data_IF_326743186026
#
_entry.id   IF_326743186026
#
_cell.length_a   1.000
_cell.length_b   1.000
_cell.length_c   1.000
_cell.angle_alpha   90.00
_cell.angle_beta   90.00
_cell.angle_gamma   90.00
#
_symmetry.space_group_name_H-M   'P 1'
#
loop_
_entity.id
_entity.type
_entity.pdbx_description
1 polymer ?
#
# COMPACT_ATOMS: atom_id res chain seq x y z
N UNK A 1 -3.25 31.10 -26.28
CA UNK A 1 -3.49 29.65 -25.51
C UNK A 1 -4.87 29.35 -26.35
N UNK A 2 -4.27 27.90 -27.06
CA UNK A 2 -5.23 27.52 -27.98
C UNK A 2 -5.89 26.37 -26.73
N UNK A 3 -7.16 26.27 -26.53
CA UNK A 3 -8.34 25.78 -25.89
C UNK A 3 -8.05 24.39 -26.57
N UNK A 4 -7.41 23.20 -26.16
CA UNK A 4 -7.23 21.87 -26.76
C UNK A 4 -8.29 21.54 -25.86
N UNK A 5 -9.14 21.11 -26.44
CA UNK A 5 -10.23 20.42 -26.15
C UNK A 5 -9.97 19.00 -25.70
N UNK A 6 -10.06 19.02 -24.55
CA UNK A 6 -10.23 17.50 -23.49
C UNK A 6 -11.01 16.68 -24.88
N UNK A 7 -9.90 15.66 -25.04
CA UNK A 7 -10.78 14.48 -25.28
C UNK A 7 -11.39 13.18 -24.39
N UNK A 8 -13.04 12.97 -24.58
CA UNK A 8 -14.28 12.89 -24.14
C UNK A 8 -14.38 11.28 -24.08
N UNK A 9 -14.18 10.21 -23.74
CA UNK A 9 -14.18 9.16 -23.70
C UNK A 9 -15.99 8.38 -24.07
N UNK A 10 -16.34 7.83 -24.74
CA UNK A 10 -17.58 7.14 -25.25
C UNK A 10 -17.56 5.71 -24.94
N UNK A 11 -16.49 5.16 -24.43
CA UNK A 11 -16.61 3.75 -24.14
C UNK A 11 -17.61 3.68 -22.70
N UNK A 12 -19.00 2.78 -23.49
CA UNK A 12 -19.76 2.40 -22.31
C UNK A 12 -19.73 1.16 -21.57
N UNK A 13 -18.52 0.56 -21.18
CA UNK A 13 -18.17 -0.80 -21.07
C UNK A 13 -16.51 -0.47 -20.30
N UNK A 14 -16.16 -1.80 -19.72
CA UNK A 14 -14.96 -1.77 -19.42
C UNK A 14 -14.10 -1.78 -20.06
N UNK A 15 -13.91 -2.63 -21.37
CA UNK A 15 -13.17 -2.17 -22.02
C UNK A 15 -13.99 -2.34 -23.85
N UNK A 16 -13.25 -1.40 -24.65
CA UNK A 16 -13.76 -1.48 -25.89
C UNK A 16 -14.12 -2.52 -26.68
N UNK A 17 -15.31 -2.63 -27.68
CA UNK A 17 -15.50 -4.07 -28.07
C UNK A 17 -14.58 -4.44 -29.44
N UNK A 18 -13.49 -3.04 -29.87
CA UNK A 18 -12.44 -3.60 -30.46
C UNK A 18 -11.29 -4.23 -29.95
N UNK A 19 -11.38 -3.59 -28.76
CA UNK A 19 -10.04 -4.56 -27.89
C UNK A 19 -10.40 -5.88 -27.37
N UNK A 20 -11.56 -6.25 -26.82
CA UNK A 20 -11.93 -7.36 -26.88
C UNK A 20 -11.94 -8.39 -27.94
N UNK A 21 -12.47 -7.73 -28.92
CA UNK A 21 -12.67 -9.09 -30.26
C UNK A 21 -10.57 -9.52 -30.18
N UNK A 22 -9.42 -7.93 -30.20
CA UNK A 22 -8.41 -8.25 -30.50
C UNK A 22 -7.98 -9.26 -29.73
N UNK A 23 -8.07 -9.12 -28.57
CA UNK A 23 -7.53 -9.96 -27.55
C UNK A 23 -8.11 -11.75 -27.63
N UNK A 24 -9.42 -11.77 -27.93
CA UNK A 24 -9.87 -12.92 -27.80
C UNK A 24 -8.98 -13.77 -29.32
N UNK A 25 -9.42 -12.85 -30.55
CA UNK A 25 -8.87 -13.64 -31.57
C UNK A 25 -6.80 -13.89 -31.23
N UNK A 26 -6.47 -13.30 -30.46
CA UNK A 26 -4.98 -13.37 -29.89
C UNK A 26 -4.69 -14.37 -28.87
N UNK A 27 -5.96 -14.83 -28.65
CA UNK A 27 -5.32 -15.34 -27.09
C UNK A 27 -5.17 -14.64 -25.55
N UNK A 28 -5.10 -13.62 -25.61
CA UNK A 28 -4.52 -12.47 -24.54
C UNK A 28 -5.30 -12.48 -23.75
N UNK A 29 -6.76 -13.39 -23.55
CA UNK A 29 -7.71 -13.20 -22.10
C UNK A 29 -7.04 -13.42 -20.78
N UNK A 30 -7.27 -12.95 -20.15
CA UNK A 30 -7.33 -13.52 -18.58
C UNK A 30 -7.82 -14.36 -18.40
N UNK A 31 -7.61 -15.17 -17.14
CA UNK A 31 -8.79 -16.46 -16.77
C UNK A 31 -10.67 -15.63 -16.14
N UNK A 32 -9.85 -14.31 -15.37
CA UNK A 32 -11.01 -13.55 -14.77
C UNK A 32 -12.10 -13.20 -15.87
N UNK A 33 -11.83 -13.06 -17.17
CA UNK A 33 -12.65 -12.06 -18.31
C UNK A 33 -13.30 -13.32 -19.52
N UNK A 34 -12.35 -14.70 -19.28
CA UNK A 34 -13.02 -15.86 -20.01
C UNK A 34 -14.59 -16.37 -19.71
N UNK A 35 -15.43 -16.98 -20.28
CA UNK A 35 -16.54 -17.30 -20.23
C UNK A 35 -16.48 -18.85 -20.32
N UNK A 36 -16.30 -19.40 -20.98
CA UNK A 36 -16.00 -20.61 -21.70
C UNK A 36 -14.83 -21.20 -22.82
N UNK A 37 -14.02 -21.62 -22.54
CA UNK A 37 -12.64 -22.24 -23.54
C UNK A 37 -11.87 -20.92 -23.52
N UNK A 38 -11.92 -20.43 -24.82
CA UNK A 38 -11.03 -19.39 -25.04
C UNK A 38 -11.90 -17.90 -25.36
N UNK A 39 -13.14 -17.48 -25.23
CA UNK A 39 -14.55 -17.01 -25.85
C UNK A 39 -14.22 -16.00 -24.82
N UNK A 40 -14.30 -14.76 -24.76
CA UNK A 40 -14.61 -13.30 -23.82
C UNK A 40 -15.74 -13.22 -23.29
N UNK A 41 -16.00 -13.17 -21.84
CA UNK A 41 -17.35 -12.77 -21.48
C UNK A 41 -16.99 -11.18 -21.93
N UNK A 42 -17.94 -10.53 -22.71
CA UNK A 42 -17.89 -8.91 -22.63
C UNK A 42 -18.19 -8.22 -21.35
N UNK A 43 -18.91 -8.82 -20.36
CA UNK A 43 -19.02 -7.99 -19.03
C UNK A 43 -18.02 -8.52 -18.08
N UNK A 44 -17.11 -9.10 -18.58
CA UNK A 44 -16.07 -8.96 -17.30
C UNK A 44 -14.22 -8.80 -18.19
N UNK A 45 -14.55 -8.34 -19.26
CA UNK A 45 -13.18 -8.03 -19.96
C UNK A 45 -12.69 -6.59 -19.73
N UNK A 46 -11.82 -6.37 -18.86
CA UNK A 46 -11.66 -5.19 -18.42
C UNK A 46 -10.29 -4.56 -19.30
N UNK A 47 -10.29 -3.07 -20.20
CA UNK A 47 -8.79 -2.91 -20.62
C UNK A 47 -7.54 -3.07 -19.98
N UNK A 48 -6.52 -3.33 -21.01
CA UNK A 48 -5.67 -2.89 -20.13
C UNK A 48 -4.89 -2.64 -20.40
N UNK A 49 -3.83 -2.06 -19.45
CA UNK A 49 -2.70 -0.94 -19.50
C UNK A 49 -1.95 -0.94 -20.41
N UNK A 50 -1.89 0.05 -21.48
CA UNK A 50 -1.36 0.49 -22.84
C UNK A 50 0.68 0.98 -22.51
N UNK A 51 1.37 0.48 -22.82
CA UNK A 51 2.56 1.38 -22.48
C UNK A 51 2.56 1.77 -23.51
N UNK A 52 2.79 3.30 -23.77
CA UNK A 52 2.44 4.27 -24.94
C UNK A 52 3.71 3.99 -25.83
N UNK A 53 3.44 3.29 -26.89
CA UNK A 53 4.55 2.93 -28.22
C UNK A 53 4.12 3.89 -28.83
N UNK A 54 3.02 4.07 -29.00
CA UNK A 54 2.13 5.18 -30.11
C UNK A 54 1.29 5.97 -29.72
N UNK A 55 1.63 7.55 -29.63
CA UNK A 55 0.79 8.17 -29.14
C UNK A 55 -0.62 8.89 -29.92
N UNK A 56 -1.38 8.17 -30.64
CA UNK A 56 -1.97 8.30 -31.64
C UNK A 56 -3.78 7.35 -31.50
N UNK A 57 -3.24 6.42 -31.19
CA UNK A 57 -4.33 5.12 -30.51
C UNK A 57 -4.75 5.41 -29.35
N UNK A 58 -4.09 6.09 -28.32
CA UNK A 58 -4.50 6.20 -27.25
C UNK A 58 -5.77 7.39 -27.15
N UNK A 59 -5.60 7.96 -28.21
CA UNK A 59 -6.92 9.35 -28.21
C UNK A 59 -8.34 8.90 -28.79
N UNK A 60 -8.46 7.72 -29.43
CA UNK A 60 -9.76 7.24 -29.86
C UNK A 60 -10.94 7.21 -28.43
N UNK A 61 -11.86 8.20 -28.82
CA UNK A 61 -13.08 8.44 -27.46
C UNK A 61 -14.09 7.45 -27.37
N UNK A 62 -13.81 6.24 -29.00
CA UNK A 62 -14.18 4.66 -28.39
C UNK A 62 -13.67 4.10 -27.80
N UNK A 63 -12.38 4.30 -27.34
CA UNK A 63 -11.39 3.12 -26.66
C UNK A 63 -11.30 3.92 -25.31
N UNK A 64 -11.44 5.33 -24.98
CA UNK A 64 -11.64 6.12 -23.65
C UNK A 64 -12.87 5.41 -22.96
N UNK A 65 -12.76 5.32 -21.75
CA UNK A 65 -13.81 5.30 -20.89
C UNK A 65 -14.40 6.95 -20.28
N UNK A 66 -15.43 7.08 -20.14
CA UNK A 66 -15.68 8.15 -19.39
C UNK A 66 -16.08 8.10 -17.94
N UNK A 67 -15.59 9.35 -17.17
CA UNK A 67 -15.74 9.09 -15.22
C UNK A 67 -16.75 8.03 -15.04
N UNK A 68 -18.07 8.00 -15.18
CA UNK A 68 -18.83 7.20 -14.31
C UNK A 68 -18.39 5.68 -14.43
N UNK A 69 -17.90 5.02 -16.11
CA UNK A 69 -17.32 3.71 -16.71
C UNK A 69 -16.31 3.77 -16.11
N UNK A 70 -15.63 4.38 -15.35
CA UNK A 70 -14.13 3.76 -14.99
C UNK A 70 -14.61 3.83 -13.60
N UNK A 71 -15.58 4.56 -12.59
CA UNK A 71 -15.73 4.47 -10.98
C UNK A 71 -16.33 2.65 -11.40
N UNK A 72 -17.64 2.71 -12.13
CA UNK A 72 -18.01 1.12 -12.73
C UNK A 72 -16.60 0.11 -12.51
N UNK A 73 -15.82 0.52 -13.26
CA UNK A 73 -14.54 -0.71 -13.72
C UNK A 73 -14.22 -0.64 -12.13
N UNK A 74 -13.77 0.30 -11.42
CA UNK A 74 -12.84 0.27 -9.97
C UNK A 74 -13.30 -0.80 -9.36
N UNK A 75 -15.03 -0.47 -8.76
CA UNK A 75 -15.57 -1.17 -7.94
C UNK A 75 -16.01 -2.48 -8.72
N UNK A 76 -15.93 -2.87 -10.00
CA UNK A 76 -15.78 -4.70 -10.54
C UNK A 76 -14.32 -4.86 -10.30
N UNK A 77 -13.44 -4.23 -10.06
CA UNK A 77 -12.27 -4.75 -9.85
C UNK A 77 -12.15 -4.60 -8.09
N UNK A 78 -12.58 -3.95 -7.17
CA UNK A 78 -12.85 -4.47 -6.16
C UNK A 78 -13.99 -5.36 -5.21
N UNK A 79 -14.84 -5.01 -5.75
CA UNK A 79 -15.58 -6.07 -5.50
C UNK A 79 -16.27 -7.95 -6.03
N UNK A 80 -15.58 -7.33 -6.98
CA UNK A 80 -15.69 -9.11 -7.88
C UNK A 80 -14.48 -9.93 -8.06
N UNK A 81 -13.39 -8.99 -8.07
CA UNK A 81 -11.49 -9.63 -8.45
C UNK A 81 -11.26 -9.78 -7.04
N UNK A 82 -10.82 -8.55 -6.24
CA UNK A 82 -9.91 -8.99 -5.06
C UNK A 82 -10.82 -9.97 -4.06
N UNK A 83 -12.14 -10.20 -3.79
CA UNK A 83 -12.53 -11.67 -2.87
C UNK A 83 -11.93 -12.66 -3.65
N UNK A 84 -11.98 -12.56 -4.53
CA UNK A 84 -11.48 -13.94 -5.35
C UNK A 84 -10.36 -14.97 -4.42
N UNK A 85 -10.32 -16.44 -4.64
CA UNK A 85 -9.64 -17.02 -3.93
C UNK A 85 -9.41 -18.28 -4.90
N UNK A 86 -9.82 -18.39 -5.47
CA UNK A 86 -9.50 -19.39 -6.46
C UNK A 86 -8.05 -19.26 -7.54
N UNK A 87 -7.75 -18.48 -7.06
CA UNK A 87 -6.11 -18.35 -7.49
C UNK A 87 -5.32 -17.17 -6.75
N UNK A 88 -3.65 -17.80 -6.62
CA UNK A 88 -3.28 -16.51 -5.85
C UNK A 88 -2.93 -15.68 -5.69
N UNK A 89 -3.06 -15.06 -4.86
CA UNK A 89 -3.67 -13.30 -4.83
C UNK A 89 -2.31 -12.44 -5.51
N UNK A 90 -1.16 -12.88 -5.46
CA UNK A 90 -0.09 -12.42 -6.66
C UNK A 90 -0.95 -12.55 -8.20
N UNK A 91 -1.44 -13.45 -8.83
CA UNK A 91 -2.15 -13.52 -9.83
C UNK A 91 -3.60 -12.51 -9.66
N UNK A 92 -4.04 -12.04 -8.60
CA UNK A 92 -5.20 -11.32 -8.53
C UNK A 92 -4.71 -9.82 -8.47
N UNK A 93 -3.71 -9.93 -7.67
CA UNK A 93 -2.95 -8.50 -7.83
C UNK A 93 -2.49 -8.03 -9.10
N UNK A 94 -1.58 -8.77 -9.97
CA UNK A 94 -0.87 -8.32 -11.01
C UNK A 94 -2.06 -8.08 -12.06
N UNK A 95 -3.26 -8.60 -12.14
CA UNK A 95 -4.72 -8.52 -12.96
C UNK A 95 -5.18 -7.11 -12.59
N UNK A 96 -5.45 -6.82 -11.16
CA UNK A 96 -5.86 -5.72 -10.93
C UNK A 96 -5.34 -4.42 -10.68
N UNK A 97 -3.93 -4.52 -10.70
CA UNK A 97 -2.81 -3.47 -11.15
C UNK A 97 -2.66 -3.07 -12.24
N UNK A 98 -2.69 -3.84 -13.19
CA UNK A 98 -2.76 -3.29 -14.87
C UNK A 98 -4.28 -2.73 -15.10
N UNK A 99 -5.19 -3.25 -14.54
CA UNK A 99 -6.55 -2.51 -15.04
C UNK A 99 -6.37 -1.45 -14.16
N UNK A 100 -6.32 -1.19 -12.89
CA UNK A 100 -5.84 0.09 -12.16
C UNK A 100 -5.30 0.99 -12.98
N UNK A 101 -4.43 0.64 -13.83
CA UNK A 101 -2.93 1.50 -14.93
C UNK A 101 -3.96 2.27 -15.63
N UNK A 102 -4.42 1.50 -16.40
CA UNK A 102 -5.43 1.53 -17.59
C UNK A 102 -6.46 2.87 -16.94
N UNK A 103 -7.47 2.38 -16.17
CA UNK A 103 -8.17 3.16 -15.63
C UNK A 103 -7.39 4.83 -15.54
N UNK A 104 -6.47 4.28 -14.33
CA UNK A 104 -5.90 5.96 -14.56
C UNK A 104 -4.97 6.52 -15.73
N UNK A 105 -4.65 5.45 -16.35
CA UNK A 105 -4.48 6.46 -17.99
C UNK A 105 -5.60 7.16 -18.19
N UNK A 106 -6.84 6.14 -18.66
CA UNK A 106 -8.27 7.14 -18.95
C UNK A 106 -8.37 8.34 -18.55
N UNK A 107 -8.02 8.37 -17.29
CA UNK A 107 -8.22 9.59 -16.36
C UNK A 107 -7.51 10.73 -16.60
N UNK A 108 -5.75 10.40 -17.14
CA UNK A 108 -5.14 11.20 -17.38
C UNK A 108 -5.10 11.74 -19.02
N UNK A 109 -5.20 10.97 -20.09
CA UNK A 109 -5.38 11.20 -21.37
C UNK A 109 -7.09 12.37 -21.11
N UNK A 110 -8.05 12.02 -20.43
CA UNK A 110 -8.99 12.94 -20.36
C UNK A 110 -9.23 13.64 -19.46
N UNK A 111 -7.93 14.01 -18.84
CA UNK A 111 -7.83 15.18 -17.90
C UNK A 111 -9.10 15.39 -16.80
N UNK A 112 -9.54 14.07 -16.33
CA UNK A 112 -10.76 13.79 -15.13
C UNK A 112 -10.60 14.07 -14.02
N UNK A 113 -11.04 15.44 -13.77
CA UNK A 113 -10.74 15.71 -12.25
C UNK A 113 -12.03 15.95 -11.25
N UNK A 114 -13.11 14.83 -11.10
CA UNK A 114 -14.16 14.94 -10.40
C UNK A 114 -14.20 14.26 -9.13
N UNK A 115 -15.17 14.15 -8.53
CA UNK A 115 -15.46 13.17 -7.55
C UNK A 115 -15.52 12.20 -7.66
N UNK A 116 -15.59 11.70 -8.88
CA UNK A 116 -15.39 9.65 -9.27
C UNK A 116 -13.72 9.62 -9.13
N UNK A 117 -13.19 10.36 -9.82
CA UNK A 117 -11.35 10.41 -9.72
C UNK A 117 -11.05 10.89 -8.12
N UNK A 118 -11.39 11.23 -7.19
CA UNK A 118 -11.17 10.99 -6.05
C UNK A 118 -11.47 9.94 -5.01
N UNK A 119 -13.14 9.73 -5.58
CA UNK A 119 -12.86 8.16 -4.92
C UNK A 119 -12.10 7.03 -5.73
N UNK A 120 -11.63 7.11 -7.02
CA UNK A 120 -11.09 5.98 -7.46
C UNK A 120 -9.65 6.15 -7.07
N UNK A 121 -8.99 7.46 -6.59
CA UNK A 121 -7.66 7.31 -6.61
C UNK A 121 -7.76 6.99 -5.03
N UNK A 122 -8.50 7.65 -4.29
CA UNK A 122 -8.76 6.78 -2.72
C UNK A 122 -8.84 5.38 -2.31
N UNK A 123 -9.66 4.35 -3.32
CA UNK A 123 -9.50 3.10 -3.36
C UNK A 123 -8.28 2.84 -4.10
N UNK A 124 -7.43 3.13 -5.09
CA UNK A 124 -6.52 2.85 -5.61
C UNK A 124 -4.85 3.08 -4.48
N UNK A 125 -5.03 3.57 -3.33
CA UNK A 125 -4.17 4.02 -2.56
C UNK A 125 -4.47 2.97 -1.28
N UNK A 126 -5.70 2.83 -0.77
CA UNK A 126 -5.99 1.48 -0.26
C UNK A 126 -5.50 0.21 -0.59
N UNK A 127 -6.04 -0.07 -1.77
CA UNK A 127 -5.33 -0.96 -2.84
C UNK A 127 -3.76 -1.16 -2.41
N UNK A 128 -3.04 -0.43 -2.88
CA UNK A 128 -1.50 -0.49 -2.79
C UNK A 128 -0.90 -0.92 -1.42
N UNK A 129 -1.80 0.11 -0.84
CA UNK A 129 -1.07 0.03 0.52
C UNK A 129 -1.47 -1.83 1.46
N UNK A 130 -2.27 -2.25 0.93
CA UNK A 130 -3.07 -3.79 1.07
C UNK A 130 -2.43 -4.62 0.45
N UNK A 131 -1.86 -4.50 -0.94
CA UNK A 131 -1.03 -5.36 -1.39
C UNK A 131 0.14 -5.80 -0.88
N UNK A 132 0.90 -4.61 -0.47
CA UNK A 132 2.12 -4.36 0.38
C UNK A 132 2.31 -5.33 1.14
N UNK A 133 0.70 -5.12 2.23
CA UNK A 133 0.70 -6.07 3.44
C UNK A 133 0.48 -7.74 3.25
N UNK A 134 0.11 -7.96 1.69
CA UNK A 134 -1.23 -9.39 1.14
C UNK A 134 0.43 -9.94 0.76
N UNK A 135 1.10 -9.79 0.08
CA UNK A 135 2.79 -9.82 -0.52
C UNK A 135 3.92 -9.90 0.07
N UNK A 136 3.76 -9.20 1.40
CA UNK A 136 5.22 -8.69 1.45
C UNK A 136 6.55 -9.89 1.83
N UNK A 137 5.96 -10.72 1.88
CA UNK A 137 6.44 -12.62 1.91
C UNK A 137 7.17 -12.94 0.37
N UNK A 138 6.18 -12.61 -0.54
CA UNK A 138 6.78 -13.03 -1.97
C UNK A 138 8.26 -12.64 -2.56
N UNK A 139 8.66 -13.49 -3.16
CA UNK A 139 10.00 -12.98 -3.86
C UNK A 139 9.74 -11.80 -4.29
N UNK A 140 10.75 -10.89 -4.90
CA UNK A 140 10.68 -10.10 -5.99
C UNK A 140 10.32 -10.15 -7.34
N UNK A 141 10.75 -10.85 -7.27
CA UNK A 141 10.46 -11.14 -9.08
C UNK A 141 9.06 -11.49 -8.93
N UNK A 142 8.22 -12.00 -7.91
CA UNK A 142 6.63 -12.24 -8.41
C UNK A 142 6.04 -10.86 -7.40
N UNK A 143 6.54 -9.87 -6.86
CA UNK A 143 6.05 -8.69 -6.43
C UNK A 143 7.20 -8.11 -5.90
N UNK A 144 7.02 -6.73 -7.00
CA UNK A 144 8.10 -5.72 -6.55
C UNK A 144 7.35 -4.57 -5.81
N UNK A 145 7.88 -4.75 -4.47
CA UNK A 145 7.52 -3.69 -3.33
C UNK A 145 8.08 -2.19 -3.65
N UNK A 146 9.11 -2.34 -4.58
CA UNK A 146 9.78 -0.61 -4.32
C UNK A 146 8.19 0.08 -5.51
N UNK A 147 8.04 -1.04 -6.76
CA UNK A 147 7.19 -0.77 -8.00
C UNK A 147 5.85 -0.38 -7.09
N UNK A 148 5.17 -1.17 -6.43
CA UNK A 148 3.71 -0.99 -5.34
C UNK A 148 4.00 0.22 -5.17
N UNK A 149 4.81 0.67 -4.36
CA UNK A 149 4.92 1.74 -3.11
C UNK A 149 4.90 3.25 -4.06
N UNK A 150 6.07 2.66 -5.50
CA UNK A 150 5.71 4.18 -6.46
C UNK A 150 4.25 4.39 -7.27
N UNK A 151 3.49 3.09 -7.40
CA UNK A 151 2.19 3.90 -7.67
C UNK A 151 1.40 3.79 -7.05
N UNK A 152 1.64 3.68 -5.52
CA UNK A 152 1.01 4.50 -4.45
C UNK A 152 1.28 5.90 -4.01
N UNK A 153 2.52 6.23 -4.31
CA UNK A 153 3.04 7.77 -4.09
C UNK A 153 2.57 8.50 -5.71
N UNK A 154 2.66 7.93 -6.92
CA UNK A 154 1.48 8.37 -7.78
C UNK A 154 0.17 8.80 -7.52
N UNK A 155 -0.37 8.18 -6.90
CA UNK A 155 -1.35 8.36 -6.51
C UNK A 155 -2.11 9.14 -5.22
N UNK A 156 -1.36 9.11 -4.73
CA UNK A 156 -0.98 10.10 -3.08
C UNK A 156 -0.98 11.48 -3.90
N UNK A 157 -0.16 11.74 -4.51
CA UNK A 157 0.40 13.42 -4.90
C UNK A 157 -0.95 13.31 -6.00
N UNK A 158 -1.22 13.08 -6.65
CA UNK A 158 -2.07 12.97 -7.88
C UNK A 158 -3.80 13.39 -7.00
N UNK A 159 -3.97 12.91 -5.73
CA UNK A 159 -4.89 12.67 -4.86
C UNK A 159 -5.18 14.14 -4.25
N UNK A 160 -4.23 14.77 -3.75
CA UNK A 160 -3.89 15.63 -2.95
C UNK A 160 -3.96 17.34 -4.09
N UNK A 161 -3.65 16.81 -4.89
CA UNK A 161 -3.86 18.08 -6.05
C UNK A 161 -5.82 18.06 -6.46
N UNK A 162 -6.41 17.03 -6.18
CA UNK A 162 -7.97 17.26 -6.35
C UNK A 162 -8.20 17.53 -5.11
N UNK A 163 -8.04 17.21 -3.88
CA UNK A 163 -8.30 17.72 -2.42
C UNK A 163 -8.12 19.06 -2.39
N UNK A 164 -7.19 20.52 -3.07
CA UNK A 164 -7.57 21.41 -3.14
C UNK A 164 -8.64 22.40 -3.12
N UNK A 165 -9.63 20.98 -4.35
CA UNK A 165 -10.81 21.96 -5.14
C UNK A 165 -11.73 21.07 -4.97
N UNK A 166 -11.57 19.76 -3.99
CA UNK A 166 -12.59 18.84 -3.92
C UNK A 166 -12.45 18.38 -2.50
N UNK A 167 -13.82 18.44 -1.75
CA UNK A 167 -14.11 17.90 -0.43
C UNK A 167 -14.41 16.58 -0.22
N UNK A 168 -13.70 15.59 0.51
CA UNK A 168 -13.91 14.57 1.03
C UNK A 168 -13.82 14.37 2.18
N UNK A 169 -14.86 13.45 2.93
CA UNK A 169 -14.47 12.96 4.42
C UNK A 169 -13.56 12.17 4.61
N UNK A 170 -12.96 11.67 3.75
CA UNK A 170 -11.93 10.85 4.05
C UNK A 170 -10.41 11.28 4.51
N UNK A 171 -10.41 12.88 4.51
CA UNK A 171 -9.28 13.82 4.37
C UNK A 171 -8.14 13.04 5.18
N UNK A 172 -8.55 13.19 6.76
CA UNK A 172 -7.98 12.86 7.41
C UNK A 172 -7.16 11.16 7.79
N UNK A 173 -8.01 10.38 6.97
CA UNK A 173 -7.00 8.95 6.50
C UNK A 173 -5.99 9.48 5.72
N UNK A 174 -6.38 10.38 4.54
CA UNK A 174 -4.81 10.58 3.42
C UNK A 174 -3.63 11.16 3.71
N UNK A 175 -3.92 12.52 5.13
CA UNK A 175 -3.29 13.03 5.42
C UNK A 175 -2.23 11.76 6.33
N UNK A 176 -2.91 11.05 7.07
CA UNK A 176 -2.63 10.18 8.23
C UNK A 176 -1.21 9.02 7.25
N UNK A 177 -1.54 8.64 5.81
CA UNK A 177 -1.12 7.90 5.04
C UNK A 177 0.19 8.39 4.32
N UNK A 178 0.00 10.16 4.06
CA UNK A 178 0.87 11.14 3.48
C UNK A 178 2.21 11.07 5.05
N UNK A 179 1.60 11.01 6.06
CA UNK A 179 2.71 11.49 6.39
C UNK A 179 3.81 9.82 6.82
N UNK A 180 2.54 8.92 7.09
CA UNK A 180 3.54 7.71 7.08
C UNK A 180 4.65 7.32 6.01
N UNK A 181 4.39 8.23 4.50
CA UNK A 181 5.27 8.34 3.71
C UNK A 181 6.28 8.65 3.46
N UNK A 182 5.99 9.73 4.19
CA UNK A 182 7.25 11.24 4.67
C UNK A 182 7.95 10.93 5.15
N UNK A 183 7.75 10.31 6.68
CA UNK A 183 8.46 10.29 7.69
C UNK A 183 10.03 10.05 7.81
N UNK A 184 10.56 9.42 7.52
CA UNK A 184 11.78 9.32 7.03
C UNK A 184 12.40 10.19 6.69
N UNK A 185 11.32 11.14 5.79
CA UNK A 185 12.12 12.12 5.22
C UNK A 185 11.86 13.65 6.80
N UNK A 186 12.27 13.59 7.44
CA UNK A 186 11.94 14.20 8.65
C UNK A 186 11.97 16.10 8.15
N UNK A 187 12.52 16.79 7.11
CA UNK A 187 12.28 17.93 6.61
C UNK A 187 10.82 18.48 5.97
N UNK A 188 11.01 17.15 5.28
CA UNK A 188 9.35 17.27 4.19
C UNK A 188 8.13 16.62 5.34
N UNK A 189 8.70 16.10 6.22
CA UNK A 189 7.83 15.83 7.27
C UNK A 189 7.28 16.83 7.96
N UNK A 190 8.03 17.44 8.35
CA UNK A 190 7.82 19.11 9.47
C UNK A 190 7.00 19.79 8.60
N UNK A 191 7.44 19.78 7.13
CA UNK A 191 7.03 20.56 6.37
C UNK A 191 5.31 20.47 6.26
N UNK A 192 5.27 19.60 6.16
CA UNK A 192 3.71 18.70 5.81
C UNK A 192 2.40 19.24 6.55
N UNK A 193 3.29 18.68 8.12
CA UNK A 193 2.31 19.38 8.91
C UNK A 193 1.85 21.00 8.97
N UNK A 194 2.68 21.59 8.14
CA UNK A 194 2.12 23.27 8.88
C UNK A 194 1.46 23.41 7.59
N UNK A 195 1.33 22.38 6.45
CA UNK A 195 0.61 22.60 5.35
C UNK A 195 -0.72 21.70 5.69
N UNK A 196 -0.85 21.01 6.47
CA UNK A 196 -2.26 20.49 7.23
C UNK A 196 -2.26 21.19 8.10
N UNK A 197 -2.13 21.97 8.75
CA UNK A 197 -2.15 22.71 10.13
C UNK A 197 -3.67 22.57 10.45
N UNK A 198 -4.50 23.02 9.54
CA UNK A 198 -6.38 23.01 9.50
C UNK A 198 -6.39 21.41 9.86
N UNK A 199 -6.19 20.19 9.77
CA UNK A 199 -6.56 19.41 10.02
C UNK A 199 -5.85 18.46 11.17
N UNK A 200 -4.93 18.86 11.93
CA UNK A 200 -4.37 18.54 13.24
C UNK A 200 -5.64 18.47 14.21
N UNK A 201 -6.94 19.05 14.31
CA UNK A 201 -7.96 18.19 15.43
C UNK A 201 -8.48 16.91 14.92
N UNK A 202 -8.17 16.24 13.81
CA UNK A 202 -8.74 14.78 13.62
C UNK A 202 -8.00 13.74 14.26
N UNK A 203 -8.52 12.83 14.68
CA UNK A 203 -8.20 11.84 15.10
C UNK A 203 -7.31 11.14 14.71
N UNK A 204 -7.75 10.93 13.81
CA UNK A 204 -6.39 10.20 12.97
C UNK A 204 -5.17 10.72 12.57
N UNK A 205 -5.54 11.91 12.16
CA UNK A 205 -4.18 13.21 11.41
C UNK A 205 -3.19 12.92 12.86
N UNK A 206 -4.38 13.33 13.72
CA UNK A 206 -3.59 13.54 15.44
C UNK A 206 -2.52 12.19 15.93
N UNK A 207 -3.07 11.30 15.93
CA UNK A 207 -2.60 9.87 15.84
C UNK A 207 -1.58 9.55 15.04
N UNK A 208 -1.63 9.23 13.93
CA UNK A 208 -0.40 9.45 13.03
C UNK A 208 0.68 10.73 12.99
N UNK A 209 0.45 11.53 13.43
CA UNK A 209 1.65 12.58 14.54
C UNK A 209 2.02 12.05 15.28
N UNK A 210 1.38 11.72 16.16
CA UNK A 210 1.95 10.99 17.22
C UNK A 210 3.02 9.66 17.14
N UNK A 211 2.43 8.98 16.31
CA UNK A 211 3.41 7.82 15.60
C UNK A 211 4.36 7.74 15.14
N UNK A 212 4.18 8.91 13.91
CA UNK A 212 5.75 9.62 13.39
C UNK A 212 6.45 10.12 14.46
N UNK A 213 6.31 11.08 15.19
CA UNK A 213 7.06 11.27 16.31
C UNK A 213 7.64 10.44 17.43
N UNK A 214 7.14 9.56 17.81
CA UNK A 214 7.60 8.16 18.17
C UNK A 214 9.10 7.35 17.36
N UNK A 215 8.39 7.20 16.14
CA UNK A 215 9.28 6.61 15.05
C UNK A 215 10.88 8.12 14.96
N UNK A 216 10.35 9.07 14.64
CA UNK A 216 11.49 9.99 14.53
C UNK A 216 12.31 9.69 15.94
N UNK A 217 12.03 9.71 17.48
CA UNK A 217 12.21 9.40 18.61
C UNK A 217 12.73 8.53 18.79
N UNK A 218 13.03 7.71 18.52
CA UNK A 218 13.40 6.66 18.15
C UNK A 218 12.68 5.58 19.50
N UNK A 219 11.29 6.05 19.47
CA UNK A 219 10.53 5.22 21.10
C UNK A 219 10.02 4.03 20.83
N UNK A 220 10.73 3.20 20.47
CA UNK A 220 9.88 2.08 19.84
C UNK A 220 8.40 1.37 20.58
N UNK A 221 8.80 1.37 21.66
CA UNK A 221 7.65 0.57 22.72
C UNK A 221 6.75 1.61 22.58
N UNK A 222 6.90 3.24 22.46
CA UNK A 222 5.66 4.20 22.16
C UNK A 222 4.95 3.65 20.73
N UNK A 223 6.05 3.69 20.12
CA UNK A 223 5.60 3.34 18.47
C UNK A 223 4.39 2.41 18.23
N UNK A 224 5.12 0.80 18.88
CA UNK A 224 3.85 -0.14 18.24
C UNK A 224 2.65 -0.03 19.36
N UNK A 225 3.00 0.70 20.22
CA UNK A 225 1.78 1.29 21.30
C UNK A 225 0.68 1.72 20.90
N UNK A 226 1.09 3.27 19.90
CA UNK A 226 0.50 3.72 19.38
C UNK A 226 -0.15 3.31 18.19
N UNK A 227 0.89 2.58 17.20
CA UNK A 227 0.28 2.23 16.39
C UNK A 227 -0.72 1.22 16.11
N UNK A 228 -0.84 0.32 16.87
CA UNK A 228 -1.71 -0.59 17.63
C UNK A 228 -3.78 0.02 17.62
N UNK A 229 -3.87 1.36 18.12
CA UNK A 229 -4.73 2.10 17.76
C UNK A 229 -5.35 2.52 16.78
N UNK A 230 -4.17 2.82 15.60
CA UNK A 230 -4.51 2.97 14.49
C UNK A 230 -5.57 2.55 13.52
N UNK A 231 -6.39 2.95 12.87
CA UNK A 231 -7.18 2.27 11.88
C UNK A 231 -6.49 1.43 11.53
N UNK A 232 -6.60 -0.10 10.54
CA UNK A 232 -6.27 -0.65 10.13
C UNK A 232 -5.58 -0.35 8.43
N UNK A 233 -5.80 0.56 7.87
CA UNK A 233 -5.34 1.08 6.79
C UNK A 233 -3.95 2.25 7.10
N UNK A 234 -3.95 3.15 7.95
CA UNK A 234 -3.47 3.80 8.86
C UNK A 234 -2.29 2.84 9.27
N UNK A 235 -2.46 1.94 9.72
CA UNK A 235 -1.75 0.62 10.32
C UNK A 235 -0.70 -0.11 9.10
N UNK A 236 -1.31 -0.45 8.32
CA UNK A 236 -0.49 -0.72 7.21
C UNK A 236 0.07 0.03 6.52
N UNK A 237 -0.08 1.39 6.76
CA UNK A 237 1.28 2.08 5.58
C UNK A 237 2.16 2.80 6.80
N UNK A 238 2.43 2.30 7.53
CA UNK A 238 3.57 2.07 8.83
C UNK A 238 4.38 1.26 8.65
N UNK A 239 4.12 -0.12 7.83
CA UNK A 239 4.14 -1.45 8.23
C UNK A 239 6.00 -1.95 7.67
N UNK A 240 5.85 -0.87 6.86
CA UNK A 240 7.34 -1.52 6.17
C UNK A 240 8.61 -0.68 6.79
N UNK A 241 8.02 0.18 7.96
CA UNK A 241 9.15 0.20 8.61
C UNK A 241 9.36 -1.03 10.38
N UNK A 242 8.84 -1.56 10.26
CA UNK A 242 8.63 -2.55 11.24
C UNK A 242 9.89 -3.53 11.19
N UNK A 243 10.73 -3.44 10.37
CA UNK A 243 12.14 -4.39 10.10
C UNK A 243 13.20 -3.46 10.33
N UNK A 244 13.68 -2.40 10.30
CA UNK A 244 14.34 -0.92 10.39
C UNK A 244 14.03 -0.44 11.84
N UNK A 245 13.15 -0.68 12.59
CA UNK A 245 12.51 0.18 13.28
C UNK A 245 13.44 -1.02 14.46
N UNK A 246 12.89 -2.11 14.08
CA UNK A 246 13.44 -3.50 15.42
C UNK A 246 14.92 -3.60 15.03
N UNK A 247 15.46 -3.13 14.09
CA UNK A 247 17.04 -3.25 14.23
C UNK A 247 17.38 -2.30 15.20
N UNK A 248 16.73 -0.69 14.49
CA UNK A 248 17.22 0.38 15.45
C UNK A 248 17.52 0.13 17.12
N UNK A 249 16.20 -0.58 17.76
CA UNK A 249 16.02 -0.76 18.87
C UNK A 249 17.13 -1.52 19.45
N UNK A 250 17.52 -2.96 18.63
CA UNK A 250 18.28 -3.63 19.26
C UNK A 250 19.30 -3.42 19.06
N UNK A 251 20.11 -2.07 18.41
CA UNK A 251 21.02 -1.39 18.28
C UNK A 251 21.30 -0.27 19.34
N UNK A 252 20.49 0.02 19.96
CA UNK A 252 19.68 1.19 21.55
C UNK A 252 20.35 0.48 22.55
N UNK A 253 19.49 -0.71 22.29
CA UNK A 253 19.30 -2.05 23.88
C UNK A 253 20.94 -2.55 23.57
N UNK A 254 21.56 -2.91 22.80
CA UNK A 254 22.86 -3.67 23.00
C UNK A 254 23.77 -2.55 23.35
N UNK A 255 23.38 -1.13 23.05
CA UNK A 255 24.41 -0.22 23.66
C UNK A 255 24.45 0.07 25.07
N UNK A 256 22.78 0.05 25.19
CA UNK A 256 22.46 0.43 26.45
C UNK A 256 22.29 -0.80 27.58
N UNK A 257 22.36 -1.48 27.79
CA UNK A 257 22.39 -3.01 28.46
C UNK A 257 23.79 -3.89 28.45
N UNK A 258 24.62 -3.15 28.10
CA UNK A 258 25.70 -3.70 27.58
C UNK A 258 26.79 -4.09 28.92
N UNK A 259 26.73 -5.61 29.18
CA UNK A 259 27.33 -6.42 30.04
C UNK A 259 27.64 -7.87 30.01
N UNK A 260 28.94 -8.01 30.83
CA UNK A 260 29.08 -9.42 30.59
C UNK A 260 28.69 -10.31 32.06
N UNK A 261 27.30 -9.58 32.50
CA UNK A 261 27.02 -10.70 32.99
C UNK A 261 25.14 -10.72 33.01
N UNK A 262 24.42 -9.43 32.56
CA UNK A 262 23.62 -9.16 32.20
C UNK A 262 22.84 -10.19 31.11
N UNK A 263 21.66 -11.22 31.73
CA UNK A 263 21.00 -11.48 30.61
C UNK A 263 19.41 -11.20 30.03
N UNK A 264 19.30 -10.30 29.61
CA UNK A 264 18.05 -9.80 29.02
C UNK A 264 17.55 -10.98 28.46
N UNK A 265 15.83 -10.78 29.22
CA UNK A 265 14.91 -11.91 28.72
C UNK A 265 14.01 -11.45 27.36
N UNK A 266 14.50 -12.54 26.84
CA UNK A 266 13.83 -12.52 25.26
C UNK A 266 12.03 -12.24 25.34
N UNK A 267 11.34 -12.26 26.54
CA UNK A 267 9.85 -12.16 26.18
C UNK A 267 9.56 -10.81 26.51
N UNK A 268 10.96 -9.61 27.08
CA UNK A 268 10.44 -8.26 27.03
C UNK A 268 10.65 -7.99 25.39
N UNK A 269 11.53 -8.37 24.92
CA UNK A 269 11.77 -7.67 23.82
C UNK A 269 10.90 -8.27 23.00
N UNK A 270 10.49 -9.88 22.99
CA UNK A 270 9.39 -9.79 22.05
C UNK A 270 8.18 -8.69 22.37
N UNK A 271 7.77 -8.15 23.79
CA UNK A 271 6.69 -7.63 24.26
C UNK A 271 7.32 -6.22 23.21
N UNK A 272 8.02 -5.11 23.94
CA UNK A 272 8.59 -4.19 22.82
C UNK A 272 8.23 -3.89 21.67
N UNK A 273 9.23 -4.73 21.01
CA UNK A 273 9.01 -4.63 19.72
C UNK A 273 7.76 -5.44 18.88
N UNK A 274 6.56 -5.52 19.39
CA UNK A 274 5.46 -6.13 18.82
C UNK A 274 5.64 -7.56 18.18
N UNK A 275 6.26 -8.23 18.95
CA UNK A 275 6.72 -9.78 18.02
C UNK A 275 6.46 -11.16 18.64
N UNK A 276 5.53 -11.71 17.91
CA UNK A 276 4.75 -12.47 18.89
C UNK A 276 5.86 -14.03 18.82
N UNK A 277 6.74 -14.02 17.50
CA UNK A 277 6.89 -15.68 18.01
C UNK A 277 8.85 -14.98 18.51
N UNK A 278 8.75 -15.83 19.51
CA UNK A 278 10.23 -16.00 20.06
C UNK A 278 11.41 -16.32 19.29
N UNK A 279 11.25 -17.40 18.71
CA UNK A 279 12.09 -17.80 17.76
C UNK A 279 12.38 -16.73 16.26
N UNK A 280 11.74 -15.79 16.17
CA UNK A 280 12.36 -15.05 14.79
C UNK A 280 13.22 -13.50 15.89
N UNK A 281 12.36 -13.38 17.26
CA UNK A 281 12.89 -12.45 17.87
C UNK A 281 14.71 -13.14 18.23
N UNK A 282 14.74 -14.01 18.80
CA UNK A 282 16.36 -14.39 18.68
C UNK A 282 17.24 -14.70 17.48
N UNK A 283 15.94 -15.07 16.39
CA UNK A 283 17.35 -15.60 15.49
C UNK A 283 17.39 -13.91 14.70
N UNK A 284 16.37 -12.72 15.07
CA UNK A 284 16.70 -11.61 14.24
C UNK A 284 18.24 -10.74 15.82
N UNK A 285 18.07 -11.31 16.88
CA UNK A 285 19.18 -11.08 17.60
C UNK A 285 20.56 -11.19 17.03
N UNK A 286 20.61 -12.64 16.80
CA UNK A 286 21.90 -13.50 16.16
C UNK A 286 22.44 -12.68 15.15
N UNK A 287 21.42 -12.52 14.06
CA UNK A 287 21.71 -11.52 12.93
C UNK A 287 22.33 -10.21 12.92
N UNK A 288 21.83 -9.62 14.29
CA UNK A 288 22.41 -8.31 14.58
C UNK A 288 23.50 -8.64 15.84
N UNK A 289 24.04 -9.95 15.39
CA UNK A 289 25.81 -10.54 16.38
C UNK A 289 25.45 -10.15 17.75
N UNK A 290 24.06 -10.31 18.22
CA UNK A 290 23.88 -10.21 19.73
C UNK A 290 24.35 -12.01 20.18
N UNK A 291 24.73 -11.94 21.34
CA UNK A 291 24.40 -13.66 21.45
C UNK A 291 23.22 -14.08 22.41
N UNK A 292 23.13 -15.59 22.04
CA UNK A 292 21.55 -16.06 22.78
C UNK A 292 22.12 -16.95 23.87
N UNK A 293 21.70 -17.14 24.69
CA UNK A 293 21.68 -18.07 25.83
C UNK A 293 20.42 -18.43 26.39
N UNK A 294 19.78 -19.20 25.79
CA UNK A 294 18.48 -20.34 25.86
C UNK A 294 17.57 -19.43 25.32
N UNK A 295 16.36 -18.91 26.52
CA UNK A 295 15.54 -17.73 26.12
C UNK A 295 16.35 -16.47 26.42
N UNK A 296 17.18 -16.23 26.51
CA UNK A 296 17.85 -14.51 26.99
C UNK A 296 18.81 -14.40 26.33
N UNK A 297 19.41 -13.09 25.87
CA UNK A 297 20.33 -11.99 25.42
C UNK A 297 20.78 -11.39 25.95
N UNK A 298 22.36 -11.55 25.51
CA UNK A 298 23.75 -11.28 25.73
C UNK A 298 23.55 -9.58 25.26
N UNK A 299 23.60 -8.81 25.64
CA UNK A 299 24.29 -7.67 24.99
C UNK A 299 25.92 -7.02 25.29
N UNK A 300 26.03 -6.24 23.83
CA UNK A 300 27.71 -6.30 24.20
C UNK A 300 27.82 -5.33 23.07
N UNK A 301 28.03 -3.96 23.07
CA UNK A 301 28.30 -2.61 22.41
C UNK A 301 28.94 -2.92 21.09
N UNK A 302 30.05 -3.79 21.83
CA UNK A 302 31.05 -4.09 20.39
C UNK A 302 31.26 -5.27 19.48
N UNK A 303 29.78 -6.06 19.75
CA UNK A 303 29.39 -7.15 18.76
C UNK A 303 28.39 -7.05 17.95
N UNK A 304 27.56 -5.94 17.75
CA UNK A 304 26.49 -5.17 17.06
C UNK A 304 27.01 -5.57 15.65
N UNK A 305 26.45 -6.02 14.79
CA UNK A 305 26.37 -6.34 13.33
C UNK A 305 25.20 -5.64 12.48
N UNK A 306 25.28 -4.62 11.64
CA UNK A 306 23.89 -3.96 10.76
C UNK A 306 23.75 -5.32 9.66
N UNK A 307 22.21 -5.42 9.76
CA UNK A 307 21.61 -6.22 8.88
C UNK A 307 21.24 -5.16 7.82
N UNK A 308 21.77 -5.66 6.38
CA UNK A 308 21.20 -4.90 5.47
C UNK A 308 19.71 -5.22 4.56
N UNK A 309 19.56 -6.53 4.91
CA UNK A 309 18.34 -7.46 4.35
C UNK A 309 17.30 -7.75 5.68
N UNK A 310 16.59 -6.51 5.18
CA UNK A 310 15.55 -7.04 6.04
C UNK A 310 14.11 -7.43 5.23
N UNK A 311 13.96 -8.83 5.25
CA UNK A 311 12.64 -9.37 5.03
C UNK A 311 11.60 -8.50 5.64
N UNK A 312 10.43 -8.61 4.89
CA UNK A 312 9.36 -8.37 5.52
C UNK A 312 8.01 -9.32 6.27
N UNK A 313 7.61 -9.17 6.97
CA UNK A 313 6.85 -10.59 7.45
C UNK A 313 5.55 -10.31 7.86
N UNK A 314 4.74 -11.24 7.60
CA UNK A 314 3.21 -11.49 8.25
C UNK A 314 2.98 -11.27 9.88
N UNK A 315 1.84 -10.28 10.39
CA UNK A 315 2.23 -9.86 11.72
C UNK A 315 0.95 -10.46 11.94
N UNK A 316 1.06 -11.48 13.10
CA UNK A 316 -0.21 -11.86 13.56
C UNK A 316 -1.01 -10.63 14.23
N UNK A 317 -0.98 -10.02 14.73
CA UNK A 317 -1.73 -9.06 15.43
C UNK A 317 -2.32 -8.30 14.09
N UNK A 318 -1.72 -8.18 12.88
CA UNK A 318 -2.42 -7.19 11.46
C UNK A 318 -3.23 -8.36 10.99
N UNK A 319 -2.89 -9.79 10.89
CA UNK A 319 -3.95 -10.32 10.06
C UNK A 319 -5.16 -10.51 11.14
N UNK A 320 -4.77 -10.75 12.64
CA UNK A 320 -6.21 -10.68 13.46
C UNK A 320 -6.83 -9.93 12.90
N UNK A 321 -6.37 -8.46 12.85
CA UNK A 321 -7.55 -7.45 12.69
C UNK A 321 -8.05 -7.49 11.24
N UNK A 322 -7.03 -7.91 10.40
CA UNK A 322 -7.57 -7.92 9.02
C UNK A 322 -8.96 -9.29 8.81
N UNK A 323 -9.00 -10.33 9.51
CA UNK A 323 -9.79 -10.88 9.32
C UNK A 323 -11.11 -10.56 9.93
N UNK A 324 -11.09 -9.72 10.62
CA UNK A 324 -12.60 -9.05 11.26
C UNK A 324 -13.01 -7.97 10.17
N UNK A 325 -12.31 -7.54 8.92
CA UNK A 325 -12.71 -7.00 7.61
C UNK A 325 -12.14 -7.25 6.65
N UNK A 326 -13.60 -7.62 5.80
CA UNK A 326 -13.29 -7.96 4.35
C UNK A 326 -12.24 -6.67 3.72
N UNK A 327 -11.06 -7.65 2.06
CA UNK A 327 -10.49 -6.87 2.18
C UNK A 327 -11.18 -5.42 0.92
N UNK A 328 -12.28 -5.93 0.26
CA UNK A 328 -13.38 -5.29 -0.34
C UNK A 328 -13.66 -4.05 0.66
N UNK A 329 -14.54 -4.51 2.14
CA UNK A 329 -14.80 -2.98 2.81
C UNK A 329 -13.43 -2.17 2.80
N UNK A 330 -12.31 -2.95 3.39
CA UNK A 330 -10.90 -1.90 3.36
C UNK A 330 -10.85 -1.34 2.00
N UNK A 331 -11.00 -1.39 1.14
CA UNK A 331 -10.53 -0.99 -0.26
C UNK A 331 -11.42 0.27 -0.47
N UNK A 332 -12.58 -0.20 -0.29
CA UNK A 332 -13.78 0.89 -0.36
C UNK A 332 -13.82 1.82 0.39
N UNK A 333 -12.87 1.64 1.89
CA UNK A 333 -13.34 2.52 2.67
C UNK A 333 -14.78 2.53 3.75
N UNK A 334 -15.56 1.19 3.74
CA UNK A 334 -16.34 1.47 4.46
C UNK A 334 -15.82 0.63 5.68
N UNK A 335 -15.23 1.23 6.63
CA UNK A 335 -14.92 0.26 7.85
C UNK A 335 -15.35 1.37 8.99
#
# INVERSE_FOLDING_TARGET
>A
MACTKSVVGTCSQMCSDKEIKWREQNGLLHYFEIQYGTKADPTKVVKEFSRSAAGKELLSPGDLRPSPVLLKTMNYLINEIIPRNDLPWVTVYDFVNDRIQAIRQDMTVQRIEDNNAVVILEMCIRFYITASYMLCEEPQKKFDQYLNSQQLSICLEKLFVLYKNIKSDNFGEFIGIYFAENVAYTETYYHSISVFSDYISDENVKLSIQVCTAYIDRNFVRFYKLLKKLPIILLLSFFHYFPHIRIQALEILNAAFSSNVCKFPVNILCSWLSVTETKYMLQLCQNCGIKIDSLSVNFNKKSFNKVNDLSMKKETFIDSKLEKVSLTKLINGSI
#
